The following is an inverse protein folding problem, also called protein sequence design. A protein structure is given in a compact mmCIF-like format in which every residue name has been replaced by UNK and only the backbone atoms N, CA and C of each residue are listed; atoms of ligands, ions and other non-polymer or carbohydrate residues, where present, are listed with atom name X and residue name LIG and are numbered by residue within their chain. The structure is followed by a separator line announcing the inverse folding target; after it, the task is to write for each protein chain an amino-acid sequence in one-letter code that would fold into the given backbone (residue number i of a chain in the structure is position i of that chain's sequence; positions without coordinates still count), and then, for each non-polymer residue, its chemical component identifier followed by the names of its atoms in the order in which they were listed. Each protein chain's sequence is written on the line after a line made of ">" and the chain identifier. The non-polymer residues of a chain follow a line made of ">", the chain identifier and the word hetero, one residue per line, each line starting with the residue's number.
data_IF_199607728941
#
_entry.id   IF_199607728941
#
_cell.length_a   1.000
_cell.length_b   1.000
_cell.length_c   1.000
_cell.angle_alpha   90.00
_cell.angle_beta   90.00
_cell.angle_gamma   90.00
#
_symmetry.space_group_name_H-M   'P 1'
#
loop_
_entity.id
_entity.type
_entity.pdbx_description
1 polymer ?
#
# COMPACT_ATOMS: atom_id res chain seq x y z
N UNK A 1 8.79 8.96 32.24
CA UNK A 1 8.42 8.73 30.35
C UNK A 1 9.17 7.46 30.53
N UNK A 2 8.55 6.84 30.00
CA UNK A 2 9.03 5.15 29.67
C UNK A 2 10.11 5.79 28.41
N UNK A 3 11.28 5.01 28.95
CA UNK A 3 12.46 5.23 28.06
C UNK A 3 12.34 3.79 26.81
N UNK A 4 11.46 3.91 26.02
CA UNK A 4 11.66 3.08 24.56
C UNK A 4 12.72 3.00 24.55
N UNK A 5 13.05 1.23 24.48
CA UNK A 5 13.89 0.82 24.55
C UNK A 5 13.97 0.92 22.67
N UNK A 6 15.18 1.03 22.03
CA UNK A 6 14.85 1.06 20.81
C UNK A 6 15.29 -0.16 19.81
N UNK A 7 15.69 -1.54 20.63
CA UNK A 7 15.98 -2.77 20.62
C UNK A 7 15.09 -3.38 20.96
N UNK A 8 13.54 -2.92 21.49
CA UNK A 8 12.07 -3.58 21.73
C UNK A 8 11.79 -4.20 20.69
N UNK A 9 11.50 -5.54 20.68
CA UNK A 9 11.09 -6.25 19.72
C UNK A 9 9.29 -5.31 19.48
N UNK A 10 8.79 -5.40 20.36
CA UNK A 10 7.54 -4.27 19.78
C UNK A 10 7.85 -3.05 19.48
N UNK A 11 8.66 -2.23 19.43
CA UNK A 11 9.17 -0.85 19.40
C UNK A 11 9.00 -1.32 17.47
N UNK A 12 10.36 -1.95 17.13
CA UNK A 12 10.81 -2.39 16.22
C UNK A 12 9.40 -2.89 14.95
N UNK A 13 8.39 -3.57 15.60
CA UNK A 13 7.13 -4.21 15.25
C UNK A 13 6.40 -2.61 14.82
N UNK A 14 6.00 -2.05 15.71
CA UNK A 14 5.04 -0.89 15.27
C UNK A 14 5.89 0.04 14.31
N UNK A 15 7.16 0.17 14.24
CA UNK A 15 7.59 1.22 13.41
C UNK A 15 8.00 0.66 11.83
N UNK A 16 8.20 -0.77 12.05
CA UNK A 16 7.79 -1.60 10.41
C UNK A 16 6.94 -1.11 9.80
N UNK A 17 5.57 -1.25 10.71
CA UNK A 17 4.21 -0.68 10.52
C UNK A 17 3.74 0.66 9.86
N UNK A 18 4.60 0.93 10.60
CA UNK A 18 3.88 2.61 10.11
C UNK A 18 5.04 2.85 8.48
N UNK A 19 5.76 2.49 8.64
CA UNK A 19 6.30 2.60 7.44
C UNK A 19 6.01 2.44 6.16
N UNK A 20 5.66 1.00 6.13
CA UNK A 20 4.88 0.25 5.28
C UNK A 20 3.40 1.00 4.85
N UNK A 21 2.37 1.50 6.06
CA UNK A 21 2.08 2.22 6.14
C UNK A 21 1.86 3.82 5.05
N UNK A 22 3.17 4.50 5.57
CA UNK A 22 3.31 5.39 4.93
C UNK A 22 3.46 5.54 3.49
N UNK A 23 4.50 3.86 2.91
CA UNK A 23 4.69 4.02 1.50
C UNK A 23 3.53 4.00 0.98
N UNK A 24 2.50 3.24 1.50
CA UNK A 24 1.07 2.86 1.07
C UNK A 24 0.75 4.46 0.93
N UNK A 25 0.37 5.36 1.80
CA UNK A 25 -0.29 6.74 1.58
C UNK A 25 0.25 7.07 0.21
N UNK A 26 1.66 7.06 0.42
CA UNK A 26 2.44 7.76 -0.96
C UNK A 26 1.62 7.34 -1.83
N UNK A 27 1.83 6.40 -2.18
CA UNK A 27 1.27 5.70 -3.54
C UNK A 27 -0.18 5.68 -3.35
N UNK A 28 -0.99 5.91 -2.69
CA UNK A 28 -2.38 6.09 -2.76
C UNK A 28 -2.45 7.69 -3.41
N UNK A 29 -1.99 8.87 -2.54
CA UNK A 29 -1.62 10.15 -3.21
C UNK A 29 -1.36 10.13 -4.56
N UNK A 30 -0.12 9.69 -4.73
CA UNK A 30 -0.13 10.04 -6.55
C UNK A 30 -0.95 9.35 -7.04
N UNK A 31 -1.33 8.25 -6.71
CA UNK A 31 -2.87 7.68 -7.62
C UNK A 31 -3.74 8.58 -7.62
N UNK A 32 -4.45 9.08 -6.45
CA UNK A 32 -5.30 10.21 -6.62
C UNK A 32 -5.11 11.36 -7.26
N UNK A 33 -3.82 11.89 -7.04
CA UNK A 33 -3.67 13.33 -7.56
C UNK A 33 -3.32 13.05 -8.98
N UNK A 34 -2.51 12.28 -10.15
CA UNK A 34 -2.68 11.90 -10.84
C UNK A 34 -3.70 11.60 -11.87
N UNK A 35 -4.62 10.55 -11.04
CA UNK A 35 -5.74 10.61 -12.02
C UNK A 35 -6.93 11.72 -11.95
N UNK A 36 -7.08 12.58 -10.88
CA UNK A 36 -7.46 13.64 -10.68
C UNK A 36 -7.03 14.69 -11.83
N UNK A 37 -5.79 14.60 -11.88
CA UNK A 37 -5.20 15.92 -12.85
C UNK A 37 -5.73 15.51 -14.59
N UNK A 38 -5.71 13.91 -14.55
CA UNK A 38 -5.83 13.61 -15.92
C UNK A 38 -7.83 13.50 -16.20
N UNK A 39 -8.08 13.59 -15.11
CA UNK A 39 -9.92 14.00 -15.45
C UNK A 39 -9.85 15.11 -15.92
N UNK A 40 -9.35 16.07 -14.82
CA UNK A 40 -9.05 17.42 -15.07
C UNK A 40 -8.78 18.05 -16.68
N UNK A 41 -7.97 17.52 -16.90
CA UNK A 41 -7.34 17.68 -18.38
C UNK A 41 -8.14 17.48 -19.61
N UNK A 42 -9.04 15.68 -19.38
CA UNK A 42 -9.93 15.20 -20.15
C UNK A 42 -11.01 16.15 -20.25
N UNK A 43 -11.31 16.42 -19.55
CA UNK A 43 -12.38 17.11 -18.73
C UNK A 43 -12.62 19.08 -19.43
N UNK A 44 -11.57 19.71 -20.07
CA UNK A 44 -11.48 20.15 -20.18
C UNK A 44 -11.27 20.65 -21.52
N UNK A 45 -10.46 19.40 -22.21
CA UNK A 45 -10.34 19.23 -23.72
C UNK A 45 -11.45 18.46 -24.05
N UNK A 46 -12.72 18.51 -23.94
CA UNK A 46 -13.42 17.50 -24.53
C UNK A 46 -14.03 18.33 -25.64
N UNK A 47 -14.47 17.59 -27.11
CA UNK A 47 -15.05 18.37 -27.97
C UNK A 47 -16.05 18.58 -28.30
N UNK A 48 -17.51 18.88 -28.74
CA UNK A 48 -18.57 19.33 -29.24
C UNK A 48 -19.10 17.97 -29.06
N UNK A 49 -20.20 17.75 -27.74
CA UNK A 49 -20.66 16.48 -28.22
C UNK A 49 -19.88 15.01 -28.19
N UNK A 50 -18.47 15.06 -27.64
CA UNK A 50 -18.30 13.85 -26.21
C UNK A 50 -18.58 13.68 -25.15
N UNK A 51 -18.85 12.44 -24.82
CA UNK A 51 -19.11 12.03 -23.73
C UNK A 51 -17.82 12.26 -22.69
N UNK A 52 -17.39 12.34 -21.98
CA UNK A 52 -16.24 12.18 -21.19
C UNK A 52 -16.21 10.67 -20.23
N UNK A 53 -17.59 10.42 -20.08
CA UNK A 53 -17.93 8.66 -19.49
C UNK A 53 -17.81 7.93 -20.57
N UNK A 54 -16.51 7.84 -21.25
CA UNK A 54 -15.62 6.69 -22.49
C UNK A 54 -14.54 5.71 -21.17
N UNK A 55 -15.06 4.30 -21.82
CA UNK A 55 -14.30 3.35 -20.85
C UNK A 55 -12.50 3.50 -21.07
N UNK A 56 -12.30 3.86 -22.01
CA UNK A 56 -10.89 4.60 -22.72
C UNK A 56 -10.33 5.18 -21.38
N UNK A 57 -10.86 6.47 -20.34
CA UNK A 57 -10.84 7.26 -19.66
C UNK A 57 -10.45 6.25 -18.34
N UNK A 58 -11.33 5.67 -18.08
CA UNK A 58 -11.13 4.44 -17.23
C UNK A 58 -10.29 3.59 -16.98
N UNK A 59 -9.91 2.67 -18.04
CA UNK A 59 -8.54 2.39 -18.37
C UNK A 59 -7.57 2.11 -17.36
N UNK A 60 -6.96 3.46 -17.76
CA UNK A 60 -5.68 4.04 -16.79
C UNK A 60 -5.86 3.50 -15.48
N UNK A 61 -7.19 4.14 -14.97
CA UNK A 61 -7.45 4.37 -13.25
C UNK A 61 -7.53 3.02 -12.70
N UNK A 62 -8.26 1.78 -13.68
CA UNK A 62 -8.50 0.80 -13.41
C UNK A 62 -7.24 -0.07 -13.24
N UNK A 63 -6.37 0.17 -14.30
CA UNK A 63 -5.14 -0.75 -14.27
C UNK A 63 -4.17 -0.69 -13.04
N UNK A 64 -4.06 1.09 -12.91
CA UNK A 64 -3.24 1.41 -11.47
C UNK A 64 -3.88 1.15 -10.16
N UNK A 65 -5.52 1.21 -10.42
CA UNK A 65 -6.36 0.74 -9.26
C UNK A 65 -5.87 -0.90 -9.08
N UNK A 66 -6.22 -1.89 -9.46
CA UNK A 66 -6.10 -2.94 -8.97
C UNK A 66 -4.32 -3.09 -8.69
N UNK A 67 -3.19 -2.66 -9.62
CA UNK A 67 -1.36 -2.51 -8.24
C UNK A 67 -2.23 -1.55 -6.89
N UNK A 68 -2.60 -0.86 -6.83
CA UNK A 68 -2.77 0.05 -5.58
C UNK A 68 -3.69 -0.78 -4.67
N UNK A 69 -5.32 -2.16 -5.19
CA UNK A 69 -6.08 -2.76 -4.50
C UNK A 69 -4.70 -3.85 -3.71
N UNK A 70 -4.20 -4.56 -4.74
CA UNK A 70 -2.75 -5.80 -4.38
C UNK A 70 -1.86 -4.79 -3.12
N UNK A 71 -1.57 -3.54 -3.40
CA UNK A 71 -0.51 -3.02 -2.41
C UNK A 71 -1.10 -2.98 -0.92
N UNK A 72 -2.58 -2.05 -1.06
CA UNK A 72 -3.14 -2.22 0.40
C UNK A 72 -3.33 -3.60 0.85
N UNK A 73 -3.72 -5.00 -0.16
CA UNK A 73 -3.84 -6.07 0.67
C UNK A 73 -2.36 -6.62 1.03
N UNK A 74 -1.56 -6.48 0.75
CA UNK A 74 -0.01 -6.63 1.29
C UNK A 74 -0.21 -5.99 2.65
N UNK A 75 -0.26 -4.41 2.74
CA UNK A 75 -0.40 -4.01 3.77
C UNK A 75 -1.69 -4.01 4.47
N UNK A 76 -2.59 -4.02 4.50
CA UNK A 76 -3.03 -3.99 5.63
C UNK A 76 -4.35 -5.86 6.05
N UNK A 77 -3.69 -6.57 5.02
CA UNK A 77 -4.22 -7.90 5.72
C UNK A 77 -3.14 -8.61 6.18
N UNK A 78 -2.80 -8.93 7.36
CA UNK A 78 -1.66 -10.02 8.32
C UNK A 78 -1.74 -11.26 7.29
N UNK A 79 -2.76 -12.01 7.21
CA UNK A 79 -3.25 -13.39 6.42
C UNK A 79 -2.22 -13.47 5.21
N UNK A 80 -2.17 -11.61 4.43
CA UNK A 80 -1.10 -12.20 2.82
C UNK A 80 0.63 -11.22 3.02
N UNK A 81 0.55 -11.80 4.56
CA UNK A 81 2.00 -10.97 4.94
C UNK A 81 2.75 -12.40 5.41
N UNK A 82 2.68 -13.33 4.49
CA UNK A 82 3.62 -14.22 4.74
C UNK A 82 5.09 -14.59 4.88
N UNK A 83 5.27 -13.38 5.24
CA UNK A 83 6.67 -12.89 5.36
C UNK A 83 6.57 -13.14 7.10
N UNK A 84 5.74 -12.49 7.65
CA UNK A 84 5.73 -12.51 9.26
C UNK A 84 5.56 -13.32 9.53
N UNK A 85 4.49 -14.57 9.26
CA UNK A 85 4.34 -15.62 9.42
C UNK A 85 5.57 -16.94 9.33
N UNK A 86 6.55 -16.41 8.10
CA UNK A 86 7.43 -17.49 8.23
C UNK A 86 8.54 -17.22 8.71
N UNK A 87 8.93 -15.29 9.25
CA UNK A 87 9.57 -14.98 10.62
C UNK A 87 9.71 -15.73 11.79
N UNK A 88 8.52 -15.83 12.26
CA UNK A 88 7.76 -16.00 13.39
C UNK A 88 7.95 -17.78 13.29
N UNK A 89 7.98 -18.29 12.46
CA UNK A 89 7.81 -19.91 12.17
C UNK A 89 9.43 -20.09 12.07
N UNK A 90 10.37 -19.18 12.03
CA UNK A 90 12.05 -19.45 12.00
C UNK A 90 12.59 -18.77 13.24
N UNK A 91 12.18 -18.06 13.80
CA UNK A 91 12.72 -17.54 15.25
C UNK A 91 12.37 -18.67 16.35
N UNK A 92 11.37 -19.12 15.87
CA UNK A 92 10.75 -20.53 16.86
C UNK A 92 11.49 -21.87 16.25
N UNK A 93 11.96 -22.00 15.18
CA UNK A 93 12.84 -23.17 14.78
C UNK A 93 13.98 -22.64 15.19
N UNK A 94 14.24 -21.62 15.43
CA UNK A 94 16.06 -21.39 16.02
C UNK A 94 16.00 -21.45 17.58
N UNK A 95 14.85 -20.67 18.26
CA UNK A 95 15.01 -20.97 20.04
C UNK A 95 14.69 -22.53 20.46
N UNK A 96 14.33 -23.13 19.66
CA UNK A 96 14.12 -24.71 19.67
C UNK A 96 15.25 -25.72 19.67
N UNK A 97 16.27 -24.96 18.62
CA UNK A 97 17.85 -25.27 18.36
C UNK A 97 18.50 -25.09 19.14
N UNK A 98 18.37 -23.84 20.03
CA UNK A 98 19.43 -23.67 20.90
C UNK A 98 18.76 -24.18 22.55
N UNK A 99 17.73 -24.82 22.48
CA UNK A 99 17.57 -25.61 24.24
C UNK A 99 17.94 -27.16 23.50
#
# INVERSE_FOLDING_TARGET
>A
MEKFDENDINYQQAKRQVERLRGFYGHLFSYVAVNLLIVYYNYINLKPNENYFQFKNFITAAFWGVGLLAHALFVFLPRFNFAKKWEEKKIKELMDKNK
#
